data_IF_028883844638
#
_entry.id   IF_028883844638
#
_cell.length_a   1.000
_cell.length_b   1.000
_cell.length_c   1.000
_cell.angle_alpha   90.00
_cell.angle_beta   90.00
_cell.angle_gamma   90.00
#
_symmetry.space_group_name_H-M   'P 1'
#
loop_
_entity.id
_entity.type
_entity.pdbx_description
1 polymer ?
#
# COMPACT_ATOMS: atom_id res chain seq x y z
N UNK A 1 43.06 -61.74 10.70
CA UNK A 1 42.00 -60.78 9.89
C UNK A 1 41.67 -59.82 10.74
N UNK A 2 41.47 -58.36 10.41
CA UNK A 2 41.12 -56.99 10.89
C UNK A 2 42.28 -56.61 10.48
N UNK A 3 42.61 -55.59 9.07
CA UNK A 3 41.60 -54.97 8.32
C UNK A 3 42.48 -53.36 9.07
N UNK A 4 42.92 -52.78 8.31
CA UNK A 4 43.62 -51.27 8.32
C UNK A 4 41.86 -50.68 7.61
N UNK A 5 41.42 -49.86 8.17
CA UNK A 5 40.41 -48.66 8.18
C UNK A 5 41.12 -47.31 7.21
N UNK A 6 41.64 -46.84 5.73
CA UNK A 6 41.78 -46.27 5.52
C UNK A 6 40.36 -45.48 5.31
N UNK A 7 40.94 -44.11 6.47
CA UNK A 7 39.56 -42.96 5.84
C UNK A 7 39.56 -42.16 5.03
N UNK A 8 39.54 -42.32 3.71
CA UNK A 8 39.38 -40.91 2.85
C UNK A 8 37.88 -40.54 2.29
N UNK A 9 38.23 -39.16 3.05
CA UNK A 9 36.75 -38.35 2.79
C UNK A 9 37.16 -37.18 2.42
N UNK A 10 37.20 -36.81 1.06
CA UNK A 10 37.51 -35.99 -0.04
C UNK A 10 37.53 -34.32 0.71
N UNK A 11 37.75 -33.29 0.70
CA UNK A 11 37.35 -32.20 1.05
C UNK A 11 36.54 -31.52 -0.11
N UNK A 12 35.15 -31.55 0.02
CA UNK A 12 34.20 -30.96 -0.57
C UNK A 12 34.42 -29.05 -0.66
N UNK A 13 34.70 -29.27 -1.73
CA UNK A 13 35.44 -27.31 -1.77
C UNK A 13 33.72 -27.50 -2.30
N UNK A 14 32.97 -26.86 -1.26
CA UNK A 14 31.76 -25.98 -1.62
C UNK A 14 32.23 -24.46 -2.25
N UNK A 15 31.90 -24.55 -3.89
CA UNK A 15 32.10 -23.27 -4.39
C UNK A 15 31.03 -22.58 -3.87
N UNK A 16 31.83 -21.18 -2.92
CA UNK A 16 30.84 -20.23 -2.37
C UNK A 16 30.69 -19.59 -3.96
N UNK A 17 29.61 -19.89 -4.05
CA UNK A 17 28.80 -19.01 -5.73
C UNK A 17 28.84 -17.24 -4.64
N UNK A 18 29.61 -16.54 -5.03
CA UNK A 18 29.41 -15.02 -4.87
C UNK A 18 27.96 -14.73 -5.35
N UNK A 19 27.03 -14.75 -4.56
CA UNK A 19 25.32 -14.59 -4.90
C UNK A 19 25.53 -13.01 -5.04
N UNK A 20 26.28 -11.95 -6.05
CA UNK A 20 26.04 -10.59 -6.04
C UNK A 20 24.91 -10.44 -5.27
N UNK A 21 24.62 -9.46 -4.86
CA UNK A 21 23.34 -9.04 -3.76
C UNK A 21 22.10 -8.34 -5.17
N UNK A 22 21.39 -8.63 -5.24
CA UNK A 22 20.25 -8.70 -5.64
C UNK A 22 20.31 -6.44 -6.10
N UNK A 23 20.78 -6.35 -7.79
CA UNK A 23 20.47 -4.56 -8.03
C UNK A 23 19.37 -4.15 -7.14
N UNK A 24 19.54 -3.26 -6.36
CA UNK A 24 18.28 -2.55 -5.65
C UNK A 24 17.16 -2.15 -6.50
N UNK A 25 17.57 -1.44 -7.53
CA UNK A 25 16.48 -1.09 -8.83
C UNK A 25 15.63 -2.31 -9.90
N UNK A 26 16.48 -3.08 -9.72
CA UNK A 26 15.75 -4.37 -10.57
C UNK A 26 14.88 -4.98 -9.58
N UNK A 27 15.53 -5.52 -8.08
CA UNK A 27 13.94 -5.38 -7.16
C UNK A 27 12.83 -4.99 -6.69
N UNK A 28 13.36 -3.58 -6.92
CA UNK A 28 12.35 -2.50 -6.78
C UNK A 28 11.28 -2.94 -8.60
N UNK A 29 11.83 -3.59 -9.65
CA UNK A 29 10.91 -2.52 -10.49
C UNK A 29 10.39 -4.37 -10.92
N UNK A 30 10.44 -5.58 -10.07
CA UNK A 30 10.16 -6.56 -10.20
C UNK A 30 9.45 -6.77 -9.31
N UNK A 31 9.48 -5.99 -8.13
CA UNK A 31 8.13 -5.82 -6.81
C UNK A 31 7.15 -4.69 -7.83
N UNK A 32 7.50 -3.65 -8.30
CA UNK A 32 5.96 -3.16 -9.14
C UNK A 32 5.54 -3.69 -9.91
N UNK A 33 6.42 -4.74 -10.63
CA UNK A 33 5.72 -5.20 -11.81
C UNK A 33 4.61 -6.61 -10.84
N UNK A 34 5.13 -6.79 -10.20
CA UNK A 34 4.31 -7.91 -9.14
C UNK A 34 3.04 -7.45 -8.29
N UNK A 35 3.07 -5.77 -7.77
CA UNK A 35 1.90 -5.58 -7.41
C UNK A 35 0.83 -5.21 -8.65
N UNK A 36 1.41 -4.82 -9.89
CA UNK A 36 0.46 -4.11 -10.93
C UNK A 36 -0.18 -6.13 -11.45
N UNK A 37 -0.05 -7.03 -11.53
CA UNK A 37 -0.61 -8.24 -11.72
C UNK A 37 -1.75 -8.43 -10.33
N UNK A 38 -1.08 -8.24 -9.07
CA UNK A 38 -1.65 -8.23 -8.07
C UNK A 38 -3.75 -7.54 -8.28
N UNK A 39 -3.08 -6.24 -8.77
CA UNK A 39 -3.87 -5.88 -8.91
C UNK A 39 -4.80 -5.83 -10.16
N UNK A 40 -4.82 -6.30 -10.90
CA UNK A 40 -5.28 -6.83 -12.29
C UNK A 40 -6.12 -8.29 -11.94
N UNK A 41 -5.09 -9.44 -10.95
CA UNK A 41 -5.85 -10.26 -10.62
C UNK A 41 -7.49 -9.89 -9.84
N UNK A 42 -7.29 -9.03 -9.30
CA UNK A 42 -8.70 -8.01 -7.79
C UNK A 42 -9.56 -7.76 -9.12
N UNK A 43 -9.17 -7.68 -9.93
CA UNK A 43 -10.47 -6.52 -11.12
C UNK A 43 -10.30 -5.73 -11.31
N UNK A 44 -8.86 -4.52 -10.88
CA UNK A 44 -8.65 -3.21 -10.92
C UNK A 44 -7.84 -2.97 -12.73
N UNK A 45 -8.11 -1.96 -13.53
CA UNK A 45 -7.51 -1.93 -14.13
C UNK A 45 -6.63 -0.14 -13.97
N UNK A 46 -5.51 -0.35 -13.31
CA UNK A 46 -4.53 0.52 -12.64
C UNK A 46 -4.03 1.44 -13.50
N UNK A 47 -4.53 2.76 -13.76
CA UNK A 47 -3.74 4.02 -14.43
C UNK A 47 -2.06 3.89 -13.66
N UNK A 48 -1.47 4.02 -14.98
CA UNK A 48 0.50 4.06 -14.42
C UNK A 48 0.68 5.16 -15.74
N UNK A 49 1.68 6.32 -14.97
CA UNK A 49 2.46 7.12 -15.82
C UNK A 49 3.78 7.25 -15.88
N UNK A 50 4.21 7.09 -16.84
CA UNK A 50 5.69 6.91 -17.42
C UNK A 50 6.64 7.37 -16.56
N UNK A 51 6.53 8.55 -15.70
CA UNK A 51 7.38 9.34 -14.52
C UNK A 51 7.14 8.68 -13.77
N UNK A 52 6.05 8.06 -12.82
CA UNK A 52 5.58 7.53 -11.66
C UNK A 52 5.77 5.56 -12.10
N UNK A 53 6.99 4.98 -12.15
CA UNK A 53 6.36 3.36 -12.36
C UNK A 53 5.99 2.50 -11.33
N UNK A 54 6.14 3.50 -10.08
CA UNK A 54 6.18 2.45 -8.60
C UNK A 54 4.69 2.76 -8.31
N UNK A 55 3.76 3.86 -9.33
CA UNK A 55 2.37 4.46 -8.62
C UNK A 55 1.37 3.67 -9.43
N UNK A 56 0.36 3.60 -8.70
CA UNK A 56 -1.03 2.70 -9.33
C UNK A 56 -2.59 4.10 -9.16
N UNK A 57 -3.28 4.13 -9.65
CA UNK A 57 -4.48 4.64 -9.49
C UNK A 57 -5.33 3.73 -10.04
N UNK A 58 -6.12 3.30 -8.78
CA UNK A 58 -7.23 2.29 -9.06
C UNK A 58 -8.65 3.13 -8.33
N UNK A 59 -9.94 3.24 -8.62
CA UNK A 59 -11.30 3.47 -7.90
C UNK A 59 -12.17 1.86 -7.79
N UNK A 60 -12.69 2.01 -7.02
CA UNK A 60 -13.79 1.05 -6.65
C UNK A 60 -15.15 1.00 -7.69
N UNK A 61 -15.66 2.04 -8.53
CA UNK A 61 -16.48 1.74 -9.42
C UNK A 61 -15.73 1.42 -11.05
N UNK A 62 -14.64 2.46 -11.21
CA UNK A 62 -13.70 1.95 -12.49
C UNK A 62 -14.29 3.28 -13.25
N UNK A 63 -15.35 4.10 -12.70
CA UNK A 63 -15.89 5.58 -13.79
C UNK A 63 -15.39 6.20 -13.36
N UNK A 64 -13.92 6.67 -11.98
CA UNK A 64 -14.10 8.12 -11.39
C UNK A 64 -14.95 9.03 -11.18
N UNK A 65 -16.21 9.25 -11.31
CA UNK A 65 -17.23 10.16 -10.70
C UNK A 65 -18.49 9.89 -9.47
N UNK A 66 -17.56 8.94 -9.14
CA UNK A 66 -18.83 8.57 -7.56
C UNK A 66 -17.79 7.71 -6.71
N UNK A 67 -16.29 6.66 -7.02
CA UNK A 67 -16.04 6.33 -6.06
C UNK A 67 -15.01 7.07 -5.70
N UNK A 68 -14.10 6.16 -4.53
CA UNK A 68 -13.28 7.17 -3.55
C UNK A 68 -11.96 6.60 -4.17
N UNK A 69 -11.08 7.37 -5.29
CA UNK A 69 -9.57 7.39 -5.68
C UNK A 69 -9.01 6.69 -4.38
N UNK A 70 -8.14 5.70 -4.96
CA UNK A 70 -6.82 5.17 -4.17
C UNK A 70 -5.52 5.30 -4.70
N UNK A 71 -5.06 5.66 -4.42
CA UNK A 71 -3.41 5.79 -5.02
C UNK A 71 -2.31 4.79 -4.05
N UNK A 72 -1.84 3.81 -4.91
CA UNK A 72 -0.92 2.97 -4.45
C UNK A 72 0.58 3.44 -4.84
N UNK A 73 1.48 3.73 -4.19
CA UNK A 73 2.79 3.54 -4.51
C UNK A 73 3.93 2.74 -4.11
N UNK A 74 4.94 2.43 -4.40
CA UNK A 74 6.26 2.05 -3.54
C UNK A 74 7.57 3.06 -3.28
N UNK A 75 7.66 3.02 -2.20
CA UNK A 75 8.65 3.92 -1.64
C UNK A 75 9.24 3.19 -0.64
N UNK A 76 10.43 3.81 -0.67
CA UNK A 76 11.39 3.35 0.82
C UNK A 76 11.29 1.96 1.66
N UNK A 77 10.87 1.05 0.48
CA UNK A 77 10.60 -0.37 1.19
C UNK A 77 9.03 -0.73 1.79
N UNK A 78 8.59 0.49 1.32
CA UNK A 78 6.57 0.37 1.82
C UNK A 78 6.20 0.36 0.97
N UNK A 79 4.94 -0.39 0.67
CA UNK A 79 3.58 0.15 -0.11
C UNK A 79 2.68 1.35 0.82
N UNK A 80 2.62 2.10 -0.06
CA UNK A 80 1.63 2.91 0.44
C UNK A 80 0.60 3.14 -0.21
N UNK A 81 -0.65 3.56 0.01
CA UNK A 81 -1.72 3.42 0.23
C UNK A 81 -2.53 5.25 0.61
N UNK A 82 -2.87 5.64 -0.33
CA UNK A 82 -3.54 7.17 -0.16
C UNK A 82 -4.87 7.29 -0.87
N UNK A 83 -6.03 7.74 -0.07
CA UNK A 83 -7.54 7.92 -0.71
C UNK A 83 -7.84 8.97 -0.07
N UNK A 84 -7.50 10.31 -1.06
CA UNK A 84 -8.17 11.52 -0.77
C UNK A 84 -10.22 11.30 -1.18
N UNK A 85 -10.28 11.85 0.50
CA UNK A 85 -11.77 11.79 0.53
C UNK A 85 -12.85 12.70 -0.05
N UNK A 86 -12.14 13.92 0.35
CA UNK A 86 -12.43 15.28 -0.16
C UNK A 86 -12.02 16.62 0.53
N UNK A 87 -12.09 17.37 -0.38
CA UNK A 87 -11.26 18.67 -0.13
C UNK A 87 -12.37 19.80 0.83
N UNK A 88 -11.30 20.16 1.93
CA UNK A 88 -12.24 20.93 3.01
C UNK A 88 -12.00 22.71 2.28
N UNK A 89 -13.31 23.39 2.17
CA UNK A 89 -13.29 24.47 1.23
C UNK A 89 -12.77 25.33 2.48
N UNK A 90 -11.78 26.74 1.73
CA UNK A 90 -11.76 27.91 2.43
C UNK A 90 -12.96 28.72 3.58
N UNK A 91 -14.49 28.74 3.13
CA UNK A 91 -15.45 28.56 3.83
C UNK A 91 -16.19 27.19 4.13
N UNK A 92 -15.21 26.53 4.66
CA UNK A 92 -16.65 25.15 5.43
C UNK A 92 -17.39 25.61 6.03
N UNK A 93 -18.74 25.49 6.01
CA UNK A 93 -19.94 25.56 6.55
C UNK A 93 -20.13 24.49 7.67
N UNK A 94 -18.94 23.38 7.86
CA UNK A 94 -19.13 21.95 8.91
C UNK A 94 -18.42 22.36 10.23
N UNK A 95 -18.75 21.23 11.07
CA UNK A 95 -17.76 21.46 12.45
C UNK A 95 -16.21 20.58 12.10
N UNK A 96 -15.48 21.85 12.53
CA UNK A 96 -14.07 20.73 11.90
C UNK A 96 -13.93 20.19 13.61
N UNK A 97 -14.38 20.55 14.41
CA UNK A 97 -14.21 19.73 15.78
C UNK A 97 -14.54 18.56 15.93
N UNK A 98 -16.00 18.45 15.22
CA UNK A 98 -16.37 16.70 15.16
C UNK A 98 -16.23 16.03 14.31
N UNK A 99 -15.36 16.58 12.93
CA UNK A 99 -14.51 16.26 12.21
C UNK A 99 -13.23 15.87 12.77
N UNK A 100 -12.70 16.53 13.22
CA UNK A 100 -11.34 15.96 14.20
C UNK A 100 -11.90 14.77 15.04
N UNK A 101 -12.77 14.59 15.74
CA UNK A 101 -13.27 13.30 16.78
C UNK A 101 -13.57 11.90 15.20
N UNK A 102 -14.58 12.06 14.31
CA UNK A 102 -14.40 11.25 13.36
C UNK A 102 -12.85 10.91 12.73
N UNK A 103 -11.81 11.51 12.68
CA UNK A 103 -10.99 10.86 11.56
C UNK A 103 -9.91 10.38 13.10
N UNK A 104 -10.35 10.82 14.61
CA UNK A 104 -9.28 9.88 15.63
C UNK A 104 -10.05 8.91 15.60
N UNK A 105 -11.19 8.52 15.76
CA UNK A 105 -12.08 7.49 15.48
C UNK A 105 -11.39 6.42 14.95
N UNK A 106 -11.06 7.26 13.70
CA UNK A 106 -10.84 5.83 12.01
C UNK A 106 -9.73 5.29 12.70
N UNK A 107 -8.24 5.88 12.93
CA UNK A 107 -7.19 5.65 13.61
C UNK A 107 -7.25 4.65 14.67
N UNK A 108 -8.35 4.64 15.83
CA UNK A 108 -8.61 4.23 16.90
C UNK A 108 -9.51 2.80 16.24
N UNK A 109 -10.16 2.51 15.16
CA UNK A 109 -10.60 1.89 15.15
C UNK A 109 -9.97 0.50 13.75
N UNK A 110 -9.42 1.08 13.23
CA UNK A 110 -8.27 0.67 11.98
C UNK A 110 -7.37 1.20 12.37
N UNK A 111 -6.51 0.16 13.58
CA UNK A 111 -4.58 1.22 13.62
C UNK A 111 -3.87 1.25 12.14
N UNK A 112 -4.20 0.33 11.41
CA UNK A 112 -3.43 0.37 9.85
C UNK A 112 -3.42 1.81 9.02
N UNK A 113 -4.93 2.12 9.44
CA UNK A 113 -5.24 3.37 8.75
C UNK A 113 -4.88 4.50 9.43
N UNK A 114 -4.47 5.44 8.84
CA UNK A 114 -5.00 6.77 9.21
C UNK A 114 -5.66 7.76 8.62
N UNK A 115 -6.38 8.56 9.80
CA UNK A 115 -7.10 9.86 8.61
C UNK A 115 -6.34 11.11 9.15
N UNK A 116 -6.15 12.38 8.09
CA UNK A 116 -5.56 13.04 8.16
C UNK A 116 -6.15 14.44 7.40
N UNK A 117 -5.94 15.72 8.18
CA UNK A 117 -6.28 16.81 6.91
C UNK A 117 -4.33 16.80 6.33
N UNK A 118 -4.47 17.09 5.26
CA UNK A 118 -3.21 17.37 4.69
C UNK A 118 -3.02 19.04 4.82
N UNK A 119 -1.49 18.64 3.97
CA UNK A 119 -1.23 20.64 3.82
C UNK A 119 -1.91 21.04 2.17
N UNK A 120 -2.73 20.42 1.76
CA UNK A 120 -3.46 21.13 1.05
C UNK A 120 -5.31 20.81 0.99
N UNK A 121 -5.32 21.20 2.37
CA UNK A 121 -6.57 20.92 3.22
C UNK A 121 -7.26 19.67 2.55
N UNK A 122 -7.08 18.64 2.18
CA UNK A 122 -7.87 17.63 1.95
C UNK A 122 -7.99 16.78 3.21
N UNK A 123 -9.03 16.04 3.58
CA UNK A 123 -9.12 14.64 4.17
C UNK A 123 -8.80 13.64 3.28
N UNK A 124 -7.77 12.99 3.93
CA UNK A 124 -7.62 11.68 3.22
C UNK A 124 -6.90 10.81 4.28
N UNK A 125 -7.18 9.24 3.90
CA UNK A 125 -6.98 8.33 4.33
C UNK A 125 -5.19 7.70 4.19
N UNK A 126 -4.83 7.26 4.66
CA UNK A 126 -3.26 6.94 4.66
C UNK A 126 -2.95 5.52 5.31
N UNK A 127 -2.15 4.27 4.49
CA UNK A 127 -1.50 3.55 5.44
C UNK A 127 -0.14 2.59 4.47
N UNK A 128 0.84 2.62 5.89
CA UNK A 128 1.67 2.36 4.91
C UNK A 128 1.98 0.68 5.34
N UNK A 129 2.72 -0.20 4.87
CA UNK A 129 3.00 -1.64 4.77
C UNK A 129 4.40 -2.39 4.11
N UNK A 130 5.10 -2.87 5.01
CA UNK A 130 6.28 -3.07 4.67
C UNK A 130 6.44 -3.99 3.33
N UNK A 131 6.83 -3.39 2.55
CA UNK A 131 7.26 -4.08 1.27
C UNK A 131 7.87 -5.31 0.84
N UNK A 132 8.81 -5.23 1.96
CA UNK A 132 9.31 -6.56 1.93
C UNK A 132 9.09 -7.73 2.69
N UNK A 133 9.03 -8.65 1.95
CA UNK A 133 8.20 -9.70 2.06
C UNK A 133 7.17 -9.75 1.96
N UNK A 134 6.57 -9.16 0.91
CA UNK A 134 5.40 -8.70 1.02
C UNK A 134 4.16 -9.97 0.53
N UNK A 135 3.17 -10.67 1.22
CA UNK A 135 2.66 -11.58 0.31
C UNK A 135 1.74 -10.77 -0.15
N UNK A 136 1.05 -11.69 -1.48
CA UNK A 136 -0.13 -11.36 -1.96
C UNK A 136 -1.45 -11.69 -0.76
N UNK A 137 -1.50 -12.22 0.07
CA UNK A 137 -3.01 -12.57 0.88
C UNK A 137 -2.39 -10.80 1.99
N UNK A 138 -1.29 -10.54 2.55
CA UNK A 138 -1.42 -8.80 2.81
C UNK A 138 -1.53 -7.85 2.19
N UNK A 139 -1.13 -8.02 0.89
CA UNK A 139 -1.38 -7.03 0.61
C UNK A 139 -3.08 -6.76 -0.19
N UNK A 140 -3.53 -8.18 -0.61
CA UNK A 140 -4.76 -7.35 -0.87
C UNK A 140 -5.98 -7.49 0.83
N UNK A 141 -5.31 -7.82 1.85
CA UNK A 141 -5.97 -7.53 2.97
C UNK A 141 -5.88 -5.74 3.40
N UNK A 142 -4.71 -5.44 3.20
CA UNK A 142 -4.36 -4.00 3.01
C UNK A 142 -5.07 -3.31 1.94
N UNK A 143 -5.13 -3.61 0.51
CA UNK A 143 -5.95 -3.15 -0.40
C UNK A 143 -7.51 -2.84 0.01
N UNK A 144 -8.27 -4.14 0.50
CA UNK A 144 -9.36 -3.92 0.78
C UNK A 144 -9.78 -3.80 2.30
N UNK A 145 -8.92 -3.57 3.04
CA UNK A 145 -8.95 -2.42 4.56
C UNK A 145 -8.88 -1.23 3.64
N UNK A 146 -8.30 -0.62 3.27
CA UNK A 146 -8.18 0.37 2.45
C UNK A 146 -9.34 0.95 1.78
N UNK A 147 -10.09 0.59 0.84
CA UNK A 147 -10.71 1.00 0.16
C UNK A 147 -12.32 0.67 1.14
N UNK A 148 -12.29 -0.41 1.85
CA UNK A 148 -13.53 -0.50 2.54
C UNK A 148 -13.81 0.51 3.44
N UNK A 149 -12.84 1.00 4.39
CA UNK A 149 -12.33 1.89 5.55
C UNK A 149 -13.07 3.72 4.17
N UNK A 150 -12.36 3.65 3.39
CA UNK A 150 -12.86 4.57 2.42
C UNK A 150 -14.10 5.08 2.29
N UNK A 151 -14.57 4.02 1.65
CA UNK A 151 -16.14 3.64 1.37
C UNK A 151 -17.02 4.27 2.44
N UNK A 152 -16.82 3.27 3.77
CA UNK A 152 -17.45 3.50 4.25
C UNK A 152 -17.89 4.34 5.30
N UNK A 153 -16.78 5.43 5.81
CA UNK A 153 -15.86 6.67 6.43
C UNK A 153 -16.09 7.96 5.40
N UNK A 154 -16.21 7.83 4.29
CA UNK A 154 -17.24 8.95 3.31
C UNK A 154 -18.28 9.98 3.42
N UNK A 155 -19.38 8.82 3.72
CA UNK A 155 -20.50 10.04 3.55
C UNK A 155 -20.36 10.76 4.98
N UNK A 156 -19.69 10.01 5.80
CA UNK A 156 -20.07 10.65 7.20
C UNK A 156 -18.53 12.03 7.23
N UNK A 157 -18.01 11.79 6.63
CA UNK A 157 -16.84 12.79 6.61
C UNK A 157 -17.06 14.08 6.11
N UNK A 158 -17.48 13.74 4.59
CA UNK A 158 -18.56 14.74 3.64
C UNK A 158 -19.56 15.35 4.37
N UNK A 159 -20.30 15.40 5.42
CA UNK A 159 -21.36 15.50 6.16
C UNK A 159 -20.77 16.69 6.89
N UNK A 160 -19.40 16.17 7.82
CA UNK A 160 -18.92 17.14 8.67
C UNK A 160 -18.07 18.06 7.72
N UNK A 161 -17.87 17.83 6.04
CA UNK A 161 -17.19 18.79 5.66
C UNK A 161 -18.49 19.92 5.14
N UNK A 162 -19.33 19.62 4.48
CA UNK A 162 -20.48 20.67 3.84
C UNK A 162 -21.39 20.86 4.80
N UNK A 163 -21.54 20.57 5.43
CA UNK A 163 -23.10 20.61 6.08
C UNK A 163 -23.11 20.61 7.83
#
# INVERSE_FOLDING_TARGET
MRLIVILFLLPVALAAQEVKPPDPEAALAAQAAQIAVWLTEEGFDPLTYDDEPNTWYISTTGDNMGAVPCTLYLCDGFICFQSILVSIPEHSHGDLGDLAGVLLRIGLENYMVKAVINDYNNVELEAEFPATSLSREDFVTALWLMLGTADSEYPRIIENVYR
#
